data_IF_179180923165
#
_entry.id   IF_179180923165
#
_cell.length_a   1.000
_cell.length_b   1.000
_cell.length_c   1.000
_cell.angle_alpha   90.00
_cell.angle_beta   90.00
_cell.angle_gamma   90.00
#
_symmetry.space_group_name_H-M   'P 1'
#
loop_
_entity.id
_entity.type
_entity.pdbx_description
1 polymer ?
#
# COMPACT_ATOMS: atom_id res chain seq x y z
N UNK A 1 -10.42 8.06 -21.98
CA UNK A 1 -9.52 9.24 -23.03
C UNK A 1 -8.72 9.39 -21.96
N UNK A 2 -7.34 9.11 -21.94
CA UNK A 2 -6.65 9.73 -20.71
C UNK A 2 -5.99 10.96 -21.51
N UNK A 3 -5.93 11.23 -20.45
CA UNK A 3 -5.48 12.95 -20.82
C UNK A 3 -4.02 12.64 -21.26
N UNK A 4 -3.50 13.80 -22.24
CA UNK A 4 -2.06 13.52 -22.39
C UNK A 4 -1.37 14.33 -21.46
N UNK A 5 -0.30 13.86 -20.85
CA UNK A 5 0.29 14.34 -19.51
C UNK A 5 1.43 15.53 -20.01
N UNK A 6 1.19 16.89 -19.71
CA UNK A 6 2.14 18.06 -20.06
C UNK A 6 3.12 17.47 -19.14
N UNK A 7 4.42 17.93 -20.27
CA UNK A 7 5.57 17.35 -20.09
C UNK A 7 5.99 18.16 -18.72
N UNK A 8 5.39 18.47 -17.75
CA UNK A 8 5.88 19.33 -16.77
C UNK A 8 5.19 19.18 -15.07
N UNK A 9 4.41 18.21 -15.68
CA UNK A 9 3.54 17.82 -14.04
C UNK A 9 3.81 16.28 -14.04
N UNK A 10 4.61 16.16 -13.15
CA UNK A 10 5.19 15.02 -12.47
C UNK A 10 3.85 14.75 -11.28
N UNK A 11 3.15 14.29 -10.97
CA UNK A 11 2.29 13.84 -10.08
C UNK A 11 2.92 12.73 -9.26
N UNK A 12 2.29 12.77 -8.16
CA UNK A 12 2.41 11.14 -6.91
C UNK A 12 1.25 10.98 -6.81
N UNK A 13 1.13 9.70 -6.92
CA UNK A 13 -0.26 8.72 -6.73
C UNK A 13 -0.56 7.64 -5.25
N UNK A 14 -1.43 7.46 -5.16
CA UNK A 14 -2.12 7.19 -3.46
C UNK A 14 -2.87 6.10 -4.49
N UNK A 15 -2.38 4.57 -3.75
CA UNK A 15 -3.28 3.38 -4.35
C UNK A 15 -3.90 2.82 -3.24
N UNK A 16 -5.02 3.58 -2.73
CA UNK A 16 -6.04 2.65 -1.86
C UNK A 16 -6.58 1.14 -2.09
N UNK A 17 -6.08 -0.25 -1.45
CA UNK A 17 -6.51 -1.52 -1.97
C UNK A 17 -7.20 -1.88 -0.61
N UNK A 18 -7.92 -3.12 -1.18
CA UNK A 18 -9.13 -3.68 -0.45
C UNK A 18 -8.32 -5.14 -0.43
N UNK A 19 -7.18 -5.37 0.32
CA UNK A 19 -6.53 -6.86 0.23
C UNK A 19 -7.45 -8.00 1.11
N UNK A 20 -8.20 -8.95 0.36
CA UNK A 20 -8.93 -9.72 1.41
C UNK A 20 -8.58 -10.25 2.67
N UNK A 21 -6.89 -10.70 2.78
CA UNK A 21 -7.02 -11.65 3.64
C UNK A 21 -5.38 -10.41 4.68
N UNK A 22 -5.49 -9.46 5.17
CA UNK A 22 -4.14 -8.95 6.17
C UNK A 22 -5.52 -7.99 6.99
N UNK A 23 -6.52 -9.07 8.01
CA UNK A 23 -6.63 -8.20 8.90
C UNK A 23 -8.39 -8.14 8.91
N UNK A 24 -9.11 -8.90 8.31
CA UNK A 24 -10.04 -9.50 8.22
C UNK A 24 -10.58 -10.17 9.60
N UNK A 25 -10.16 -10.45 10.43
CA UNK A 25 -10.33 -11.39 11.93
C UNK A 25 -10.12 -9.60 12.94
N UNK A 26 -9.60 -8.87 12.63
CA UNK A 26 -10.01 -7.24 13.71
C UNK A 26 -10.94 -6.59 13.39
N UNK A 27 -11.45 -6.36 12.82
CA UNK A 27 -12.31 -5.12 11.81
C UNK A 27 -14.01 -6.14 12.44
N UNK A 28 -14.76 -6.90 13.37
CA UNK A 28 -15.75 -7.31 13.43
C UNK A 28 -16.61 -6.26 13.71
N UNK A 29 -16.28 -4.67 13.89
CA UNK A 29 -17.68 -3.79 14.28
C UNK A 29 -17.14 -2.28 14.01
N UNK A 30 -16.25 -1.96 13.29
CA UNK A 30 -15.98 -0.65 12.72
C UNK A 30 -15.90 -0.74 10.84
N UNK A 31 -16.80 -0.08 10.43
CA UNK A 31 -16.93 0.76 9.49
C UNK A 31 -16.88 -0.67 8.22
N UNK A 32 -17.73 -0.27 7.46
CA UNK A 32 -18.38 -0.94 5.95
C UNK A 32 -17.06 0.24 4.87
N UNK A 33 -15.78 0.90 5.43
CA UNK A 33 -15.09 1.61 4.77
C UNK A 33 -14.23 0.54 3.40
N UNK A 34 -14.30 1.30 1.87
CA UNK A 34 -14.50 0.73 0.92
C UNK A 34 -12.76 0.01 0.91
N UNK A 35 -11.92 0.76 1.43
CA UNK A 35 -10.24 0.50 1.69
C UNK A 35 -9.49 -0.08 2.77
N UNK A 36 -8.98 -0.89 3.01
CA UNK A 36 -7.67 -0.89 4.05
C UNK A 36 -6.84 -0.70 4.06
N UNK A 37 -6.35 -0.60 2.95
CA UNK A 37 -4.98 -0.33 3.14
C UNK A 37 -4.59 1.31 1.84
N UNK A 38 -3.37 1.98 2.42
CA UNK A 38 -3.19 2.70 1.60
C UNK A 38 -1.40 2.80 0.93
N UNK A 39 -1.44 2.75 -0.19
CA UNK A 39 0.36 2.98 -0.53
C UNK A 39 0.44 3.78 -1.52
N UNK A 40 2.10 4.33 -1.38
CA UNK A 40 2.41 5.92 -2.22
C UNK A 40 3.10 5.53 -3.53
N UNK A 41 2.83 5.96 -4.38
CA UNK A 41 3.82 5.91 -5.93
C UNK A 41 4.21 7.12 -6.44
N UNK A 42 5.45 6.96 -7.21
CA UNK A 42 5.93 8.47 -8.01
C UNK A 42 5.42 7.88 -9.40
N UNK A 43 4.56 6.77 -9.89
CA UNK A 43 4.68 6.45 -11.02
C UNK A 43 3.29 6.37 -11.37
N UNK A 44 2.83 6.47 -12.62
CA UNK A 44 1.50 6.10 -12.73
C UNK A 44 1.02 4.40 -13.10
N UNK A 45 2.48 3.89 -13.48
CA UNK A 45 2.73 2.49 -14.10
C UNK A 45 2.47 1.52 -12.39
N UNK A 46 3.13 1.76 -11.43
CA UNK A 46 2.55 1.67 -10.10
C UNK A 46 3.90 0.49 -9.74
N UNK A 47 5.15 1.24 -10.72
CA UNK A 47 6.23 0.18 -10.66
C UNK A 47 7.01 -0.21 -9.19
N UNK A 48 6.41 0.71 -8.16
CA UNK A 48 6.99 0.66 -6.86
C UNK A 48 5.91 1.11 -6.03
N UNK A 49 5.39 0.66 -5.02
CA UNK A 49 4.31 1.14 -4.13
C UNK A 49 5.40 0.97 -3.03
N UNK A 50 5.22 2.14 -1.92
CA UNK A 50 5.46 2.41 -0.55
C UNK A 50 4.62 2.62 0.57
N UNK A 51 4.78 1.47 1.25
CA UNK A 51 3.74 1.30 2.11
C UNK A 51 4.48 1.25 4.12
N UNK A 52 4.03 0.92 4.88
CA UNK A 52 3.91 0.66 6.09
C UNK A 52 3.21 -0.62 6.39
N UNK A 53 3.65 -1.76 6.26
CA UNK A 53 3.18 -2.95 6.47
C UNK A 53 4.02 -4.24 7.47
N UNK A 54 3.44 -5.31 7.50
CA UNK A 54 4.15 -6.21 7.88
C UNK A 54 4.79 -7.55 7.32
N UNK A 55 6.10 -7.79 7.69
CA UNK A 55 7.27 -8.54 7.63
C UNK A 55 7.03 -9.74 7.43
N UNK A 56 6.03 -10.56 8.53
CA UNK A 56 5.52 -11.47 8.95
C UNK A 56 3.86 -11.45 9.53
N UNK A 57 3.46 -12.24 8.88
CA UNK A 57 1.95 -11.93 9.20
C UNK A 57 1.34 -12.80 10.36
N UNK A 58 2.10 -13.22 11.14
CA UNK A 58 1.77 -13.68 12.19
C UNK A 58 2.32 -13.14 13.45
N UNK A 59 3.43 -12.58 12.92
CA UNK A 59 4.04 -11.44 14.49
C UNK A 59 3.70 -9.62 13.63
N UNK A 60 2.06 -9.03 14.74
CA UNK A 60 2.12 -7.61 14.32
C UNK A 60 3.32 -6.52 15.21
N UNK A 61 4.34 -7.23 15.61
CA UNK A 61 5.52 -6.16 16.08
C UNK A 61 6.54 -6.26 14.84
N UNK A 62 6.54 -6.80 13.77
CA UNK A 62 7.10 -7.16 12.68
C UNK A 62 6.93 -5.50 11.57
N UNK A 63 5.95 -4.71 11.72
CA UNK A 63 5.75 -3.66 10.96
C UNK A 63 6.99 -2.76 10.42
N UNK A 64 7.09 -2.43 8.99
CA UNK A 64 7.85 -1.69 9.12
C UNK A 64 7.60 -1.19 7.76
N UNK A 65 8.81 -0.40 6.87
CA UNK A 65 8.80 0.08 5.33
C UNK A 65 8.77 -1.13 4.84
N UNK A 66 7.84 -1.05 3.93
CA UNK A 66 7.81 -2.06 3.16
C UNK A 66 7.86 -1.53 1.44
N UNK A 67 8.44 -1.63 1.03
CA UNK A 67 8.66 -1.47 -0.97
C UNK A 67 7.64 -2.71 -1.31
N UNK A 68 6.25 -2.40 -2.02
CA UNK A 68 5.67 -3.56 -2.51
C UNK A 68 5.74 -3.32 -3.98
N UNK A 69 5.32 -4.87 -4.84
CA UNK A 69 5.44 -5.01 -5.70
C UNK A 69 3.91 -5.39 -6.20
N UNK A 70 3.03 -4.48 -7.12
CA UNK A 70 2.13 -4.83 -7.62
C UNK A 70 1.57 -6.75 -7.81
N UNK A 71 2.66 -7.17 -8.37
CA UNK A 71 2.96 -8.52 -9.32
C UNK A 71 2.96 -9.50 -8.07
N UNK A 72 3.60 -9.32 -7.25
CA UNK A 72 4.49 -10.42 -6.18
C UNK A 72 3.54 -9.91 -4.95
N UNK A 73 4.55 -10.49 -4.02
CA UNK A 73 3.90 -10.76 -2.52
C UNK A 73 2.20 -10.48 -2.38
N UNK A 74 1.96 -9.73 -1.47
CA UNK A 74 0.17 -9.81 -1.24
C UNK A 74 -0.27 -9.45 -1.90
N UNK A 75 0.05 -8.79 -3.16
CA UNK A 75 -1.28 -8.67 -3.80
C UNK A 75 -1.50 -9.82 -4.97
N UNK A 76 0.05 -10.70 -4.91
CA UNK A 76 -0.50 -11.98 -5.78
C UNK A 76 -1.19 -12.61 -5.25
N UNK A 77 -1.12 -13.22 -4.13
CA UNK A 77 -2.06 -13.59 -3.30
C UNK A 77 -3.44 -13.45 -3.21
N UNK A 78 -4.13 -12.07 -3.62
CA UNK A 78 -5.51 -11.45 -3.38
C UNK A 78 -5.66 -11.17 -5.28
N UNK A 79 -6.24 -11.98 -5.97
CA UNK A 79 -6.52 -11.81 -7.17
C UNK A 79 -7.87 -11.01 -7.42
N UNK A 80 -8.19 -10.90 -6.62
CA UNK A 80 -9.47 -9.80 -6.76
C UNK A 80 -9.61 -8.84 -5.68
N UNK A 81 -8.14 -8.49 -5.94
CA UNK A 81 -7.90 -6.58 -4.73
C UNK A 81 -8.50 -5.81 -6.01
N UNK A 82 -10.06 -5.09 -4.90
CA UNK A 82 -10.34 -3.75 -5.30
C UNK A 82 -8.97 -2.51 -5.14
N UNK A 83 -9.24 -1.83 -5.80
CA UNK A 83 -8.20 -0.75 -5.64
C UNK A 83 -8.97 0.99 -6.02
N UNK A 84 -8.54 1.77 -5.26
CA UNK A 84 -8.89 3.24 -6.02
C UNK A 84 -7.31 3.77 -6.27
N UNK A 85 -7.05 4.49 -6.88
CA UNK A 85 -5.95 5.33 -7.93
C UNK A 85 -5.91 6.26 -7.31
N UNK A 86 -5.23 7.51 -7.01
CA UNK A 86 -5.38 8.14 -6.64
C UNK A 86 -4.60 9.22 -7.04
N UNK A 87 -4.50 10.36 -8.08
CA UNK A 87 -3.40 11.12 -8.44
C UNK A 87 -3.65 12.60 -7.50
N UNK A 88 -2.36 13.39 -7.31
CA UNK A 88 -1.81 14.46 -6.72
C UNK A 88 -1.16 14.99 -7.38
N UNK A 89 -1.42 16.30 -7.61
CA UNK A 89 -0.66 17.07 -8.60
C UNK A 89 0.56 18.07 -7.68
N UNK A 90 1.59 18.18 -7.80
CA UNK A 90 2.74 18.78 -6.80
C UNK A 90 3.44 19.44 -8.03
N UNK A 91 4.40 20.48 -6.92
CA UNK A 91 5.03 20.99 -7.87
C UNK A 91 6.31 19.85 -8.22
N UNK A 92 7.59 19.99 -8.69
CA UNK A 92 8.84 19.28 -8.99
C UNK A 92 9.39 19.13 -7.61
N UNK A 93 9.68 20.90 -6.51
CA UNK A 93 10.13 20.65 -5.40
C UNK A 93 9.39 19.51 -4.30
N UNK A 94 8.19 19.55 -4.46
CA UNK A 94 7.06 18.62 -3.65
C UNK A 94 7.36 17.29 -3.82
N UNK A 95 7.89 16.99 -5.29
CA UNK A 95 7.76 15.67 -5.58
C UNK A 95 9.80 15.18 -5.40
N UNK A 96 10.47 16.32 -5.58
CA UNK A 96 11.30 15.86 -5.03
C UNK A 96 11.79 15.58 -3.83
N UNK A 97 11.43 16.23 -2.45
CA UNK A 97 11.03 15.87 -1.40
C UNK A 97 10.15 14.99 -0.84
N UNK A 98 9.34 14.70 -1.29
CA UNK A 98 8.35 12.93 -1.37
C UNK A 98 9.05 11.96 -1.75
N UNK A 99 10.10 12.13 -2.46
CA UNK A 99 11.34 11.25 -3.17
C UNK A 99 12.34 10.93 -2.08
N UNK A 100 12.95 11.91 -1.67
CA UNK A 100 13.68 12.03 -0.37
C UNK A 100 13.44 11.41 1.09
N UNK A 101 11.99 11.69 1.46
CA UNK A 101 11.70 11.38 2.25
C UNK A 101 11.40 10.00 2.55
N UNK A 102 10.91 9.17 1.32
CA UNK A 102 10.55 7.74 0.64
C UNK A 102 12.16 7.45 1.35
N UNK A 103 13.29 7.67 0.68
CA UNK A 103 14.52 7.27 0.55
C UNK A 103 15.12 7.31 1.86
N UNK A 104 14.94 7.98 2.67
CA UNK A 104 15.05 8.32 3.79
C UNK A 104 14.47 7.23 4.64
N UNK A 105 12.74 7.20 4.32
CA UNK A 105 12.71 5.72 4.84
C UNK A 105 13.07 4.01 4.56
N UNK A 106 13.71 4.36 3.41
CA UNK A 106 14.24 2.86 2.96
C UNK A 106 15.61 2.85 3.59
N UNK A 107 16.73 3.40 4.02
CA UNK A 107 17.55 4.02 4.46
C UNK A 107 18.21 3.52 5.70
N UNK A 108 16.51 4.07 6.55
CA UNK A 108 16.46 3.86 8.16
C UNK A 108 15.67 2.97 8.40
N UNK A 109 15.32 1.79 7.66
CA UNK A 109 14.75 1.07 7.70
C UNK A 109 14.40 0.30 8.90
N UNK A 110 15.05 -0.15 9.67
CA UNK A 110 15.73 -0.83 11.21
C UNK A 110 15.20 -0.13 11.76
N UNK A 111 15.38 1.28 12.14
CA UNK A 111 15.22 1.82 13.08
C UNK A 111 13.28 2.47 12.97
N UNK A 112 13.27 2.18 11.75
CA UNK A 112 11.93 2.63 11.77
C UNK A 112 10.56 1.55 11.83
N UNK A 113 11.80 0.33 12.08
CA UNK A 113 10.69 -0.90 12.91
C UNK A 113 10.98 -0.85 14.58
N UNK A 114 12.18 -0.35 15.15
CA UNK A 114 11.74 0.18 16.31
C UNK A 114 10.77 1.31 16.86
N UNK A 115 11.22 2.44 16.39
CA UNK A 115 10.23 3.09 16.16
C UNK A 115 8.94 2.97 15.82
N UNK A 116 8.59 2.19 15.05
CA UNK A 116 7.37 1.68 15.28
C UNK A 116 6.81 0.41 16.45
N UNK A 117 7.50 -0.46 17.29
CA UNK A 117 7.52 -0.92 18.12
C UNK A 117 7.26 0.20 18.87
N UNK A 118 8.04 1.04 19.21
CA UNK A 118 8.02 1.98 20.34
C UNK A 118 6.87 2.97 20.66
N UNK A 119 6.27 3.17 19.19
CA UNK A 119 5.04 3.78 19.19
C UNK A 119 3.80 3.32 19.16
N UNK A 120 4.13 1.65 18.86
CA UNK A 120 3.03 0.52 19.48
C UNK A 120 2.98 0.45 20.88
N UNK A 121 4.50 0.77 21.49
CA UNK A 121 4.42 0.14 23.27
C UNK A 121 3.88 1.33 24.44
N UNK A 122 4.09 2.25 23.66
CA UNK A 122 3.59 3.58 24.10
C UNK A 122 1.95 4.15 24.23
N UNK A 123 1.60 3.46 22.74
CA UNK A 123 0.15 3.16 22.77
C UNK A 123 -0.69 2.06 23.53
N UNK A 124 0.15 1.35 24.78
CA UNK A 124 -0.71 0.22 25.08
C UNK A 124 -1.74 0.70 25.69
N UNK A 125 -2.91 1.30 25.96
CA UNK A 125 -4.07 1.04 26.31
C UNK A 125 -5.40 1.44 25.40
N UNK A 126 -5.89 0.13 25.37
CA UNK A 126 -7.10 -0.33 24.50
C UNK A 126 -6.99 0.21 23.14
N UNK A 127 -6.27 0.78 22.62
CA UNK A 127 -6.70 2.06 21.16
C UNK A 127 -5.82 0.81 20.11
N UNK A 128 -5.09 0.19 20.58
CA UNK A 128 -4.17 -0.62 19.68
C UNK A 128 -4.93 -0.83 18.10
N UNK A 129 -6.26 -1.87 18.23
CA UNK A 129 -6.63 -2.00 17.45
C UNK A 129 -7.12 -0.78 16.23
N UNK A 130 -7.33 0.08 16.53
CA UNK A 130 -7.61 1.76 15.61
C UNK A 130 -6.50 2.04 15.31
N UNK A 131 -5.45 2.41 16.18
CA UNK A 131 -4.09 2.95 15.43
C UNK A 131 -3.50 1.94 14.77
N UNK A 132 -3.72 0.38 14.90
CA UNK A 132 -2.85 -0.41 13.75
C UNK A 132 -3.31 -0.70 12.57
N UNK A 133 -5.02 0.26 12.27
CA UNK A 133 -5.41 -0.17 11.02
C UNK A 133 -4.94 0.91 10.28
N UNK A 134 -4.44 1.83 10.76
CA UNK A 134 -4.66 3.27 9.72
C UNK A 134 -2.71 3.53 9.85
N UNK A 135 -2.07 2.46 10.41
CA UNK A 135 -0.47 3.01 9.96
C UNK A 135 0.30 2.69 8.36
N UNK A 136 -0.48 2.40 7.56
CA UNK A 136 -0.44 2.24 6.14
C UNK A 136 -0.64 3.86 5.93
N UNK A 137 -1.63 4.49 6.39
CA UNK A 137 -2.36 5.67 5.64
C UNK A 137 -1.87 6.91 6.62
N UNK A 138 -1.59 6.45 7.62
CA UNK A 138 -0.73 7.47 8.32
C UNK A 138 0.75 7.47 7.66
N UNK A 139 1.20 6.65 7.49
CA UNK A 139 2.37 6.69 7.01
C UNK A 139 2.48 7.70 5.27
N UNK A 140 1.40 7.34 4.61
CA UNK A 140 1.57 8.29 3.56
C UNK A 140 1.39 9.48 3.77
N UNK A 141 0.47 10.16 4.77
CA UNK A 141 0.13 11.31 5.07
C UNK A 141 1.29 11.94 5.89
N UNK A 142 2.06 11.40 6.40
CA UNK A 142 3.24 11.86 6.91
C UNK A 142 4.42 12.30 5.89
N UNK A 143 4.55 11.14 4.94
CA UNK A 143 5.42 11.54 4.10
C UNK A 143 5.06 12.29 3.16
N UNK A 144 3.71 12.87 3.00
CA UNK A 144 2.77 13.86 2.27
C UNK A 144 3.38 15.17 2.79
N UNK A 145 3.25 14.66 3.84
CA UNK A 145 3.51 16.45 5.40
C UNK A 145 4.86 16.73 5.27
N UNK A 146 5.60 15.65 5.25
CA UNK A 146 7.25 16.03 5.36
C UNK A 146 7.42 17.15 4.17
N UNK A 147 6.81 16.43 2.50
CA UNK A 147 7.00 17.13 1.55
C UNK A 147 6.43 18.40 1.68
N UNK A 148 5.75 18.98 2.03
CA UNK A 148 5.36 21.10 1.95
C UNK A 148 3.96 20.55 1.33
N UNK A 149 3.24 18.88 1.44
CA UNK A 149 2.51 19.05 1.58
C UNK A 149 1.40 18.68 2.55
N UNK A 150 0.70 19.97 3.28
CA UNK A 150 0.04 19.76 4.06
C UNK A 150 -1.41 19.36 3.73
N UNK A 151 -2.05 18.39 3.35
CA UNK A 151 -3.34 18.07 2.79
C UNK A 151 -4.47 18.03 4.54
N UNK A 152 -3.93 17.94 5.85
CA UNK A 152 -5.08 17.78 7.39
C UNK A 152 -4.54 18.78 8.05
N UNK A 153 -5.26 19.23 9.18
CA UNK A 153 -5.15 19.61 9.81
C UNK A 153 -5.13 19.33 11.42
N UNK A 154 -4.73 17.74 11.34
CA UNK A 154 -4.62 17.00 12.25
C UNK A 154 -3.20 16.11 11.97
N UNK A 155 -3.18 15.87 13.15
CA UNK A 155 -1.96 14.52 13.01
C UNK A 155 -2.50 13.37 12.48
N UNK A 156 -1.18 13.31 11.46
CA UNK A 156 -0.94 11.75 10.45
C UNK A 156 -1.78 10.55 11.00
N UNK A 157 -1.41 10.35 12.38
CA UNK A 157 -1.95 9.57 12.68
C UNK A 157 -3.60 8.71 12.77
N UNK A 158 -4.12 10.15 12.49
CA UNK A 158 -5.56 10.06 12.86
C UNK A 158 -6.07 10.08 11.61
N UNK A 159 -5.19 9.65 10.24
CA UNK A 159 -5.59 9.99 8.86
C UNK A 159 -5.88 8.50 8.63
N UNK A 160 -6.78 7.94 7.70
CA UNK A 160 -7.60 7.12 7.48
C UNK A 160 -7.66 6.61 5.73
N UNK A 161 -7.58 5.82 5.20
CA UNK A 161 -7.55 5.46 3.49
C UNK A 161 -8.87 6.26 3.02
N UNK A 162 -9.90 6.11 4.16
CA UNK A 162 -11.21 6.70 3.38
C UNK A 162 -11.11 8.51 3.27
N UNK A 163 -10.27 9.25 4.32
CA UNK A 163 -9.96 10.41 4.05
C UNK A 163 -9.15 10.66 2.76
N UNK A 164 -8.18 10.11 2.44
CA UNK A 164 -7.52 10.40 0.81
C UNK A 164 -8.30 10.39 -0.21
N UNK A 165 -9.45 9.38 -0.25
CA UNK A 165 -10.34 9.46 -1.05
C UNK A 165 -11.75 10.42 -1.23
N UNK A 166 -12.45 10.99 -0.49
CA UNK A 166 -12.53 12.22 -0.05
C UNK A 166 -11.97 13.70 0.22
N UNK A 167 -10.47 13.77 -0.13
CA UNK A 167 -10.02 14.79 0.04
C UNK A 167 -9.44 15.50 -1.64
N UNK A 168 -10.38 16.93 -1.50
CA UNK A 168 -10.27 17.35 -2.81
C UNK A 168 -9.30 17.58 -3.77
N UNK A 169 -8.19 17.59 -2.53
CA UNK A 169 -6.98 17.91 -3.87
C UNK A 169 -6.30 16.55 -4.63
N UNK A 170 -7.35 15.46 -4.24
CA UNK A 170 -7.42 14.04 -5.29
C UNK A 170 -8.00 13.72 -6.34
N UNK A 171 -7.20 13.69 -7.44
CA UNK A 171 -8.25 12.84 -8.37
C UNK A 171 -7.89 11.62 -8.80
N UNK A 172 -9.56 10.90 -8.49
CA UNK A 172 -9.60 9.49 -9.01
C UNK A 172 -9.47 9.19 -10.13
N UNK A 173 -8.22 8.46 -10.36
CA UNK A 173 -7.44 7.92 -11.61
C UNK A 173 -8.31 6.80 -12.38
N UNK A 174 -8.63 5.84 -11.38
CA UNK A 174 -9.48 4.77 -11.26
C UNK A 174 -9.69 3.62 -10.07
N UNK A 175 -10.86 2.94 -10.19
CA UNK A 175 -11.73 2.43 -9.53
C UNK A 175 -12.23 0.82 -10.41
N UNK A 176 -11.34 -0.05 -9.45
CA UNK A 176 -11.92 -1.49 -9.67
C UNK A 176 -10.95 -2.32 -9.17
N UNK A 177 -10.88 -3.74 -9.79
CA UNK A 177 -9.52 -4.55 -9.71
C UNK A 177 -8.16 -4.31 -10.09
N UNK A 178 -7.65 -4.69 -9.18
CA UNK A 178 -6.15 -4.01 -9.35
C UNK A 178 -5.72 -4.44 -10.57
N UNK A 179 -5.72 -5.65 -11.01
CA UNK A 179 -5.17 -6.85 -11.96
C UNK A 179 -5.85 -6.46 -13.58
N UNK A 180 -6.90 -5.05 -13.48
CA UNK A 180 -7.78 -4.91 -14.92
C UNK A 180 -7.54 -3.06 -14.71
N UNK A 181 -6.15 -3.14 -14.16
CA UNK A 181 -5.59 -1.09 -14.02
C UNK A 181 -5.01 -1.05 -15.84
N UNK A 182 -5.51 -0.30 -17.24
CA UNK A 182 -4.46 -0.82 -17.70
C UNK A 182 -2.98 -0.10 -18.41
N UNK A 183 -2.32 0.44 -16.92
CA UNK A 183 -0.96 0.64 -17.25
C UNK A 183 -0.04 -0.40 -16.55
N UNK A 184 -0.63 -1.45 -15.77
CA UNK A 184 -0.08 -2.20 -15.81
C UNK A 184 0.43 -3.38 -16.70
N UNK A 185 1.94 -3.95 -16.69
CA UNK A 185 2.29 -4.51 -17.36
C UNK A 185 1.37 -6.04 -17.66
N UNK A 186 0.97 -6.00 -18.49
CA UNK A 186 0.42 -7.52 -19.18
C UNK A 186 1.32 -8.38 -19.11
N UNK A 187 2.52 -8.71 -19.29
CA UNK A 187 3.25 -9.54 -19.40
C UNK A 187 3.67 -10.41 -18.20
N UNK A 188 4.26 -9.31 -17.18
CA UNK A 188 4.10 -9.88 -15.95
C UNK A 188 3.01 -10.09 -14.96
N UNK A 189 1.76 -9.81 -15.75
CA UNK A 189 0.11 -10.11 -15.43
C UNK A 189 -0.18 -11.89 -15.73
N UNK A 190 0.68 -12.20 -17.14
CA UNK A 190 0.61 -13.57 -17.55
C UNK A 190 1.27 -14.21 -17.07
N UNK A 191 2.52 -13.70 -16.82
CA UNK A 191 3.21 -14.41 -16.47
C UNK A 191 3.31 -15.02 -14.78
N UNK A 192 2.50 -14.33 -14.56
CA UNK A 192 2.12 -14.99 -12.88
C UNK A 192 1.11 -15.85 -13.46
N UNK A 193 -0.01 -16.08 -13.79
CA UNK A 193 -0.73 -16.72 -14.53
C UNK A 193 -0.74 -18.40 -14.54
N UNK A 194 0.76 -18.12 -15.85
CA UNK A 194 1.38 -19.38 -16.17
C UNK A 194 1.58 -20.17 -14.64
N UNK A 195 2.59 -19.08 -13.96
CA UNK A 195 3.28 -19.96 -12.81
C UNK A 195 2.65 -20.58 -11.42
N UNK A 196 1.55 -19.73 -11.37
CA UNK A 196 0.28 -20.19 -10.71
C UNK A 196 -0.43 -21.76 -11.35
N UNK A 197 -0.37 -21.88 -12.47
CA UNK A 197 -1.09 -22.96 -13.42
C UNK A 197 -0.07 -24.09 -13.63
N UNK A 198 1.08 -23.84 -13.44
CA UNK A 198 2.49 -25.02 -13.10
C UNK A 198 2.41 -25.19 -12.07
N UNK A 199 2.21 -24.77 -10.32
CA UNK A 199 2.24 -25.16 -9.27
C UNK A 199 0.77 -25.93 -8.85
N UNK A 200 0.13 -25.56 -9.74
CA UNK A 200 -1.35 -26.77 -9.59
C UNK A 200 -1.61 -27.94 -10.38
N UNK A 201 0.08 -28.65 -11.22
CA UNK A 201 -0.30 -29.35 -12.15
C UNK A 201 1.00 -30.24 -11.27
N UNK A 202 1.40 -30.27 -10.12
CA UNK A 202 2.00 -31.01 -9.67
C UNK A 202 1.37 -31.70 -8.02
N UNK A 203 0.79 -32.50 -8.11
CA UNK A 203 0.79 -34.29 -8.71
C UNK A 203 -0.23 -34.93 -8.76
N UNK A 204 -0.04 -35.89 -9.30
CA UNK A 204 -1.05 -37.21 -9.14
C UNK A 204 -1.03 -38.60 -8.64
N UNK A 205 0.47 -38.37 -8.17
CA UNK A 205 1.23 -39.69 -7.59
C UNK A 205 1.69 -39.65 -6.72
N UNK A 206 0.56 -39.94 -5.76
CA UNK A 206 0.76 -39.83 -4.14
C UNK A 206 1.56 -41.79 -4.01
N UNK A 207 2.52 -42.07 -4.09
CA UNK A 207 3.15 -43.15 -3.39
C UNK A 207 4.56 -42.31 -2.34
N UNK A 208 4.23 -43.35 -0.95
CA UNK A 208 5.27 -43.74 -0.09
C UNK A 208 6.38 -44.54 -0.53
N UNK A 209 7.29 -44.50 -0.39
CA UNK A 209 8.47 -45.50 0.34
C UNK A 209 9.39 -45.60 1.35
N UNK A 210 8.90 -46.54 2.07
CA UNK A 210 9.65 -46.93 3.60
C UNK A 210 10.67 -47.84 2.85
N UNK A 211 11.78 -47.01 3.72
CA UNK A 211 12.69 -48.22 4.14
C UNK A 211 14.06 -47.14 5.03
#
# INVERSE_FOLDING_TARGET
MIPAISRSDKPIYVLLTHTGTLFTTLIRGVTSAPYNHASLAMDAELSRLYSFGRKRPRNPLSAGFVEEDVYEGTFSRYPNTRCALLRLRVTDEQRAEAWGTIRAFQQNRDDYRYNLIGLLGVLMNRDLCRKNAYFCSQFVAEALRRSGIPLWDRSSALVTPDDFLRHGSFELVYEGNLYDYPLLDVKRIAARSAGTAVRTRANPDGSIALS
#
